data_IF_056198758808
#
_entry.id   IF_056198758808
#
_cell.length_a   1.000
_cell.length_b   1.000
_cell.length_c   1.000
_cell.angle_alpha   90.00
_cell.angle_beta   90.00
_cell.angle_gamma   90.00
#
_symmetry.space_group_name_H-M   'P 1'
#
loop_
_entity.id
_entity.type
_entity.pdbx_description
1 polymer ?
#
# COMPACT_ATOMS: atom_id res chain seq x y z
N UNK A 1 4.18 7.54 -22.08
CA UNK A 1 4.73 7.68 -20.72
C UNK A 1 6.45 7.76 -21.47
N UNK A 2 6.96 8.94 -20.66
CA UNK A 2 8.20 8.88 -20.96
C UNK A 2 9.14 8.23 -20.15
N UNK A 3 10.31 8.24 -20.40
CA UNK A 3 10.98 7.28 -19.44
C UNK A 3 11.67 7.84 -18.14
N UNK A 4 11.02 8.77 -18.16
CA UNK A 4 10.94 9.90 -16.47
C UNK A 4 10.39 9.64 -16.06
N UNK A 5 9.06 9.86 -16.83
CA UNK A 5 7.76 9.63 -16.34
C UNK A 5 7.60 8.26 -15.27
N UNK A 6 7.78 7.13 -16.38
CA UNK A 6 7.93 5.98 -15.72
C UNK A 6 9.04 5.32 -14.70
N UNK A 7 10.37 5.88 -14.78
CA UNK A 7 10.95 5.93 -13.49
C UNK A 7 10.20 6.71 -12.26
N UNK A 8 9.77 7.95 -12.18
CA UNK A 8 8.76 8.20 -11.08
C UNK A 8 7.88 7.63 -10.78
N UNK A 9 6.91 6.67 -11.43
CA UNK A 9 6.32 5.82 -11.31
C UNK A 9 6.83 4.69 -10.66
N UNK A 10 7.66 4.24 -10.98
CA UNK A 10 8.13 3.21 -10.44
C UNK A 10 9.01 3.36 -9.06
N UNK A 11 9.43 4.22 -8.80
CA UNK A 11 9.87 4.96 -7.58
C UNK A 11 8.46 5.22 -6.85
N UNK A 12 7.81 5.51 -7.21
CA UNK A 12 6.46 5.72 -6.23
C UNK A 12 5.36 4.80 -5.78
N UNK A 13 5.78 3.37 -6.81
CA UNK A 13 5.42 2.05 -6.74
C UNK A 13 6.14 1.59 -5.61
N UNK A 14 7.49 1.96 -5.66
CA UNK A 14 8.63 1.21 -4.78
C UNK A 14 7.63 1.70 -2.78
N UNK A 15 7.91 2.89 -2.55
CA UNK A 15 7.33 3.67 -1.90
C UNK A 15 6.20 2.71 -1.21
N UNK A 16 5.00 3.39 -1.65
CA UNK A 16 3.57 2.70 -1.17
C UNK A 16 3.71 1.58 -1.04
N UNK A 17 4.91 0.50 -1.69
CA UNK A 17 4.72 -1.24 -0.97
C UNK A 17 5.48 -0.95 0.18
N UNK A 18 6.70 -0.29 0.65
CA UNK A 18 7.29 -0.26 1.83
C UNK A 18 6.29 0.47 2.59
N UNK A 19 5.55 1.41 2.38
CA UNK A 19 4.58 2.19 3.64
C UNK A 19 3.47 0.83 3.53
N UNK A 20 3.04 0.16 2.22
CA UNK A 20 1.77 -0.95 2.89
C UNK A 20 2.65 -2.05 3.70
N UNK A 21 3.44 -2.24 3.35
CA UNK A 21 4.02 -3.69 4.19
C UNK A 21 4.52 -3.07 5.70
N UNK A 22 4.88 -1.75 5.97
CA UNK A 22 5.12 -1.46 7.17
C UNK A 22 4.26 -1.13 7.89
N UNK A 23 3.14 -0.94 7.09
CA UNK A 23 1.92 -0.90 8.08
C UNK A 23 1.15 -2.27 8.07
N UNK A 24 1.39 -2.85 7.72
CA UNK A 24 0.80 -4.54 8.02
C UNK A 24 1.84 -4.98 8.89
N UNK A 25 2.74 -4.55 9.14
CA UNK A 25 3.90 -5.54 10.50
C UNK A 25 2.82 -4.41 11.80
N UNK A 26 2.67 -3.43 11.57
CA UNK A 26 2.04 -2.52 12.80
C UNK A 26 0.61 -3.03 13.02
N UNK A 27 0.14 -3.37 11.97
CA UNK A 27 -1.46 -4.10 12.10
C UNK A 27 -1.22 -5.41 13.00
N UNK A 28 -0.23 -6.23 12.68
CA UNK A 28 -0.23 -7.38 13.02
C UNK A 28 0.30 -7.59 14.71
N UNK A 29 1.40 -6.68 14.69
CA UNK A 29 1.56 -6.23 16.29
C UNK A 29 0.58 -5.66 17.34
N UNK A 30 -0.07 -4.43 16.88
CA UNK A 30 -1.39 -4.09 17.60
C UNK A 30 -2.66 -5.31 17.61
N UNK A 31 -2.29 -6.27 17.12
CA UNK A 31 -3.68 -6.89 16.23
C UNK A 31 -3.50 -7.98 17.86
N UNK A 32 -2.48 -8.53 18.16
CA UNK A 32 -1.80 -9.21 19.65
C UNK A 32 -2.19 -8.66 20.42
N UNK A 33 -1.97 -7.20 20.85
CA UNK A 33 -2.47 -6.92 22.21
C UNK A 33 -3.83 -6.71 22.88
N UNK A 34 -3.50 -7.26 23.90
CA UNK A 34 -5.07 -7.24 24.25
C UNK A 34 -6.19 -5.73 24.80
N UNK A 35 -5.11 -5.10 24.77
CA UNK A 35 -6.14 -3.88 24.92
C UNK A 35 -6.35 -2.94 23.74
N UNK A 36 -6.24 -3.51 22.62
CA UNK A 36 -6.18 -2.76 21.25
C UNK A 36 -7.32 -1.93 21.41
N UNK A 37 -6.92 -0.04 20.76
CA UNK A 37 -8.14 0.15 20.80
C UNK A 37 -8.53 -0.32 18.98
N UNK A 38 -9.61 -0.78 18.91
CA UNK A 38 -10.82 -1.05 18.05
C UNK A 38 -10.98 -0.45 17.00
N UNK A 39 -11.05 1.42 17.13
CA UNK A 39 -11.42 1.99 16.03
C UNK A 39 -9.97 2.57 15.74
N UNK A 40 -8.61 2.52 16.11
CA UNK A 40 -7.34 3.10 15.99
C UNK A 40 -7.21 1.47 15.07
N UNK A 41 -7.07 0.37 15.03
CA UNK A 41 -6.80 -0.92 14.18
C UNK A 41 -8.09 -0.73 13.20
N UNK A 42 -8.71 -0.24 13.20
CA UNK A 42 -9.86 -0.28 11.93
C UNK A 42 -9.59 1.16 10.82
N UNK A 43 -9.23 2.11 11.37
CA UNK A 43 -8.29 3.54 10.42
C UNK A 43 -7.21 2.39 10.03
N UNK A 44 -6.41 2.00 10.39
CA UNK A 44 -5.30 1.76 10.45
C UNK A 44 -5.46 0.61 8.93
N UNK A 45 -6.30 -0.37 9.20
CA UNK A 45 -6.90 -1.18 7.69
C UNK A 45 -7.16 -0.40 6.62
N UNK A 46 -8.02 0.42 7.39
CA UNK A 46 -8.33 1.56 6.06
C UNK A 46 -7.59 2.19 5.29
N UNK A 47 -6.24 3.03 5.76
CA UNK A 47 -5.27 2.97 5.35
C UNK A 47 -4.69 2.07 4.29
N UNK A 48 -4.30 1.13 4.92
CA UNK A 48 -3.61 -0.02 4.37
C UNK A 48 -4.43 -0.65 3.15
N UNK A 49 -5.81 -0.57 2.93
CA UNK A 49 -6.82 -0.66 2.13
C UNK A 49 -6.49 0.62 0.70
N UNK A 50 -6.13 1.63 0.89
CA UNK A 50 -5.71 2.68 0.11
C UNK A 50 -4.59 2.65 0.04
N UNK A 51 -3.38 2.40 0.33
CA UNK A 51 -2.47 1.69 0.38
C UNK A 51 -2.23 1.20 -0.94
N UNK A 52 -2.67 -0.27 -0.71
CA UNK A 52 -3.21 -1.23 -1.73
C UNK A 52 -3.83 -1.12 -2.78
N UNK A 53 -5.08 -0.35 -2.94
CA UNK A 53 -5.53 0.51 -4.48
C UNK A 53 -4.77 1.62 -5.06
N UNK A 54 -3.99 2.50 -4.26
CA UNK A 54 -2.98 2.98 -5.27
C UNK A 54 -1.70 2.37 -5.70
N UNK A 55 -1.19 1.41 -5.07
CA UNK A 55 -0.29 0.54 -5.52
C UNK A 55 -0.87 -0.35 -6.84
N UNK A 56 -2.25 -0.71 -6.84
CA UNK A 56 -2.53 -1.34 -8.23
C UNK A 56 -2.68 -0.50 -9.21
N UNK A 57 -3.36 0.69 -8.88
CA UNK A 57 -3.55 1.70 -10.23
C UNK A 57 -2.27 2.58 -10.53
N UNK A 58 -1.23 2.40 -9.82
CA UNK A 58 0.51 2.25 -10.50
C UNK A 58 0.72 1.47 -11.12
N UNK A 59 1.06 0.10 -10.80
CA UNK A 59 1.20 -1.31 -11.30
C UNK A 59 0.36 -1.03 -12.57
N UNK A 60 -0.72 -0.66 -12.70
CA UNK A 60 -1.60 -1.02 -13.79
C UNK A 60 -1.31 -0.18 -15.02
N UNK A 61 -1.26 1.29 -14.91
CA UNK A 61 0.06 1.96 -15.34
C UNK A 61 1.54 1.88 -15.76
N UNK A 62 1.87 0.76 -15.26
CA UNK A 62 3.47 0.51 -15.52
C UNK A 62 3.28 -0.72 -16.56
N UNK A 63 2.34 -1.69 -16.30
CA UNK A 63 2.18 -2.64 -16.90
C UNK A 63 0.73 -2.94 -17.17
N UNK A 64 0.49 -2.41 -18.45
CA UNK A 64 -0.83 -1.89 -18.72
C UNK A 64 -1.58 -3.09 -19.08
N UNK A 65 -1.27 -4.30 -18.58
CA UNK A 65 -1.71 -5.58 -19.25
C UNK A 65 -1.53 -7.11 -18.37
N UNK A 66 -1.41 -7.41 -17.04
CA UNK A 66 -1.80 -8.28 -16.18
C UNK A 66 -2.85 -8.50 -15.47
N UNK A 67 -3.82 -9.38 -16.12
CA UNK A 67 -4.93 -10.00 -14.93
C UNK A 67 -5.77 -9.45 -14.52
N UNK A 68 -7.39 -9.46 -14.73
CA UNK A 68 -8.57 -8.83 -14.71
C UNK A 68 -8.86 -10.77 -13.69
#
# INVERSE_FOLDING_TARGET
MTDEERERLEQRLYELKLEHRDLDDVITRLSREPDVEELQLKRFKKRKLYLKESIEKIADRLIPDIEA
#
